data_IF_582863357063
#
_entry.id   IF_582863357063
#
_cell.length_a   1.000
_cell.length_b   1.000
_cell.length_c   1.000
_cell.angle_alpha   90.00
_cell.angle_beta   90.00
_cell.angle_gamma   90.00
#
_symmetry.space_group_name_H-M   'P 1'
#
loop_
_entity.id
_entity.type
_entity.pdbx_description
1 polymer ?
#
# COMPACT_ATOMS: atom_id res chain seq x y z
N UNK A 1 25.37 -4.17 -7.76
CA UNK A 1 24.01 -4.22 -8.47
C UNK A 1 24.17 -4.32 -10.00
N UNK A 2 23.81 -3.03 -10.23
CA UNK A 2 23.87 -2.52 -11.85
C UNK A 2 24.60 -3.48 -12.54
N UNK A 3 25.88 -3.62 -12.37
CA UNK A 3 26.53 -4.76 -13.17
C UNK A 3 26.22 -6.22 -12.80
N UNK A 4 26.41 -6.80 -12.01
CA UNK A 4 25.65 -8.18 -12.13
C UNK A 4 24.46 -8.71 -12.93
N UNK A 5 23.26 -7.12 -12.95
CA UNK A 5 22.57 -7.45 -13.78
C UNK A 5 22.67 -7.76 -15.18
N UNK A 6 23.18 -6.72 -15.72
CA UNK A 6 23.83 -6.50 -17.15
C UNK A 6 24.67 -8.03 -17.58
N UNK A 7 25.67 -8.59 -16.82
CA UNK A 7 26.34 -9.73 -17.32
C UNK A 7 25.51 -10.88 -17.52
N UNK A 8 24.39 -11.07 -15.84
CA UNK A 8 23.39 -12.05 -15.93
C UNK A 8 22.33 -12.03 -17.56
N UNK A 9 21.92 -10.60 -17.84
CA UNK A 9 21.17 -10.13 -18.63
C UNK A 9 21.69 -10.78 -20.10
N UNK A 10 23.12 -10.61 -20.31
CA UNK A 10 24.07 -10.55 -21.30
C UNK A 10 23.89 -11.99 -21.66
N UNK A 11 24.36 -12.91 -20.19
CA UNK A 11 24.10 -14.48 -20.70
C UNK A 11 22.94 -15.17 -20.90
N UNK A 12 22.18 -14.45 -20.47
CA UNK A 12 20.12 -15.13 -20.69
C UNK A 12 19.93 -15.20 -21.97
N UNK A 13 20.26 -13.53 -22.65
CA UNK A 13 19.29 -13.19 -23.67
C UNK A 13 20.64 -13.13 -24.99
N UNK A 14 21.97 -12.98 -24.77
CA UNK A 14 22.84 -13.46 -25.51
C UNK A 14 23.14 -12.21 -26.39
N UNK A 15 22.72 -10.91 -25.93
CA UNK A 15 22.65 -9.75 -26.36
C UNK A 15 23.80 -9.05 -25.48
N UNK A 16 24.68 -7.94 -25.72
CA UNK A 16 25.86 -7.34 -25.88
C UNK A 16 25.42 -6.57 -24.08
N UNK A 17 26.20 -6.43 -23.47
CA UNK A 17 26.37 -6.15 -22.29
C UNK A 17 25.80 -4.29 -22.43
N UNK A 18 26.97 -3.35 -23.33
CA UNK A 18 26.74 -2.80 -24.00
C UNK A 18 25.80 -1.99 -24.59
N UNK A 19 24.80 -3.00 -25.06
CA UNK A 19 23.32 -2.77 -25.46
C UNK A 19 22.62 -2.61 -24.07
N UNK A 20 22.49 -3.57 -24.14
CA UNK A 20 21.86 -3.21 -22.09
C UNK A 20 22.00 -2.52 -21.50
N UNK A 21 22.86 -1.71 -21.18
CA UNK A 21 23.69 -0.84 -20.26
C UNK A 21 22.47 0.33 -21.21
N UNK A 22 22.80 0.30 -22.57
CA UNK A 22 22.12 2.03 -23.13
C UNK A 22 20.26 1.56 -23.38
N UNK A 23 20.09 0.36 -23.62
CA UNK A 23 18.49 0.39 -23.42
C UNK A 23 17.77 0.91 -21.54
N UNK A 24 18.74 0.21 -20.46
CA UNK A 24 18.36 0.55 -19.08
C UNK A 24 18.89 2.01 -19.37
N UNK A 25 19.84 2.84 -19.17
CA UNK A 25 19.96 4.20 -19.27
C UNK A 25 18.84 4.95 -20.49
N UNK A 26 18.36 4.18 -21.45
CA UNK A 26 17.08 5.12 -22.07
C UNK A 26 16.04 5.11 -21.42
N UNK A 27 15.88 3.84 -20.22
CA UNK A 27 14.40 3.91 -20.10
C UNK A 27 14.69 4.63 -19.07
N UNK A 28 15.78 4.80 -18.32
CA UNK A 28 15.72 5.52 -16.34
C UNK A 28 15.58 7.20 -17.38
N UNK A 29 15.88 7.88 -18.76
CA UNK A 29 15.69 8.58 -18.72
C UNK A 29 13.81 8.84 -19.18
N UNK A 30 13.08 7.90 -18.72
CA UNK A 30 11.94 7.87 -19.21
C UNK A 30 11.33 8.05 -20.79
N UNK A 31 11.90 7.18 -21.60
CA UNK A 31 11.75 6.47 -22.93
C UNK A 31 11.05 5.80 -22.77
N UNK A 32 9.94 5.21 -23.66
CA UNK A 32 9.24 4.09 -23.94
C UNK A 32 9.78 3.18 -24.57
N UNK A 33 9.09 2.09 -24.67
CA UNK A 33 9.63 0.71 -25.67
C UNK A 33 9.54 1.12 -26.85
N UNK A 34 8.59 1.53 -27.56
CA UNK A 34 8.11 1.88 -29.10
C UNK A 34 9.10 2.70 -29.12
N UNK A 35 9.12 3.74 -28.71
CA UNK A 35 10.51 5.23 -28.86
C UNK A 35 11.41 4.92 -28.78
N UNK A 36 12.49 3.83 -27.81
CA UNK A 36 13.15 3.04 -27.97
C UNK A 36 14.03 2.27 -29.14
N UNK A 37 12.86 1.52 -29.84
CA UNK A 37 12.90 0.90 -30.69
C UNK A 37 12.94 1.18 -32.18
N UNK A 38 12.10 2.61 -32.50
CA UNK A 38 12.45 3.22 -33.31
C UNK A 38 13.34 4.50 -33.67
N UNK A 39 13.14 5.27 -32.52
CA UNK A 39 14.24 6.54 -32.59
C UNK A 39 15.82 6.73 -32.15
N UNK A 40 15.52 5.00 -31.07
CA UNK A 40 17.38 5.53 -30.73
C UNK A 40 17.89 3.81 -31.30
N UNK A 41 17.34 3.24 -32.13
CA UNK A 41 17.90 1.90 -32.78
C UNK A 41 19.31 1.80 -32.79
N UNK A 42 19.71 2.68 -33.28
CA UNK A 42 21.15 2.89 -33.91
C UNK A 42 22.27 2.73 -31.94
N UNK A 43 21.46 3.60 -31.34
CA UNK A 43 22.43 3.57 -29.64
C UNK A 43 22.29 2.73 -29.24
N UNK A 44 21.52 1.35 -29.64
CA UNK A 44 20.69 0.21 -29.07
C UNK A 44 21.15 -1.22 -29.73
N UNK A 45 22.19 -0.79 -31.19
CA UNK A 45 22.49 -1.58 -31.82
C UNK A 45 21.55 -2.67 -32.92
N UNK A 46 20.36 -1.98 -32.75
CA UNK A 46 19.57 -2.50 -33.93
C UNK A 46 18.28 -3.62 -33.13
N UNK A 47 17.96 -2.91 -31.48
CA UNK A 47 17.18 -4.30 -31.08
C UNK A 47 15.47 -4.03 -31.11
N UNK A 48 14.83 -4.82 -31.20
CA UNK A 48 13.53 -4.73 -31.67
C UNK A 48 12.91 -4.88 -30.30
N UNK A 49 11.61 -4.35 -30.56
CA UNK A 49 10.29 -3.94 -29.06
C UNK A 49 10.56 -5.72 -28.60
N UNK A 50 10.65 -6.89 -28.78
CA UNK A 50 10.60 -7.72 -27.85
C UNK A 50 12.29 -7.94 -27.25
N UNK A 51 13.22 -7.17 -27.48
CA UNK A 51 14.28 -7.58 -27.25
C UNK A 51 14.46 -6.70 -26.36
N UNK A 52 14.09 -5.32 -26.42
CA UNK A 52 14.01 -4.04 -25.06
C UNK A 52 13.21 -4.40 -24.10
N UNK A 53 11.92 -4.96 -24.90
CA UNK A 53 11.27 -5.78 -23.27
C UNK A 53 12.06 -6.20 -22.38
N UNK A 54 12.35 -7.39 -23.30
CA UNK A 54 12.93 -8.92 -22.45
C UNK A 54 13.92 -8.38 -21.78
N UNK A 55 14.86 -7.44 -22.16
CA UNK A 55 16.09 -6.83 -21.21
C UNK A 55 15.51 -6.22 -19.94
N UNK A 56 14.26 -5.40 -20.14
CA UNK A 56 13.63 -4.52 -19.30
C UNK A 56 12.57 -5.22 -18.11
N UNK A 57 12.26 -6.00 -18.44
CA UNK A 57 11.37 -7.12 -17.71
C UNK A 57 12.24 -8.32 -16.69
N UNK A 58 13.35 -8.51 -17.27
CA UNK A 58 14.65 -9.24 -16.81
C UNK A 58 15.42 -8.25 -16.10
N UNK A 59 16.07 -7.15 -16.19
CA UNK A 59 16.58 -6.15 -15.09
C UNK A 59 15.44 -5.82 -13.79
N UNK A 60 13.99 -5.21 -14.09
CA UNK A 60 13.38 -4.99 -13.18
C UNK A 60 12.93 -6.38 -12.20
N UNK A 61 12.86 -7.53 -13.40
CA UNK A 61 12.99 -9.09 -11.92
C UNK A 61 13.66 -8.83 -11.15
N UNK A 62 15.36 -8.44 -11.63
CA UNK A 62 16.46 -9.16 -10.74
C UNK A 62 16.73 -8.20 -9.73
N UNK A 63 16.06 -6.54 -10.24
CA UNK A 63 16.39 -5.70 -8.77
C UNK A 63 15.63 -6.16 -7.91
N UNK A 64 14.12 -6.42 -8.43
CA UNK A 64 13.44 -6.32 -7.01
C UNK A 64 13.54 -7.97 -6.50
N UNK A 65 13.88 -8.44 -6.97
CA UNK A 65 14.41 -10.25 -6.08
C UNK A 65 15.30 -9.60 -5.42
N UNK A 66 16.17 -8.78 -5.55
CA UNK A 66 18.12 -8.54 -4.59
C UNK A 66 17.45 -7.49 -3.57
N UNK A 67 16.54 -6.31 -3.96
CA UNK A 67 16.13 -5.15 -2.73
C UNK A 67 15.03 -6.37 -1.90
N UNK A 68 14.62 -7.78 -2.21
CA UNK A 68 13.61 -8.44 -1.43
C UNK A 68 14.70 -9.15 -1.01
N UNK A 69 15.59 -9.72 -1.08
CA UNK A 69 16.42 -10.83 -0.47
C UNK A 69 17.33 -9.24 0.41
N UNK A 70 17.79 -8.55 0.64
CA UNK A 70 18.70 -7.86 1.27
C UNK A 70 17.41 -7.61 2.27
N UNK A 71 16.58 -7.21 2.18
CA UNK A 71 15.66 -6.65 3.43
C UNK A 71 14.65 -8.02 3.86
N UNK A 72 14.60 -9.00 3.52
CA UNK A 72 14.45 -10.34 4.28
C UNK A 72 15.64 -10.45 5.30
N UNK A 73 16.84 -10.78 4.61
CA UNK A 73 18.24 -10.83 5.46
C UNK A 73 17.95 -9.98 6.59
N UNK A 74 18.24 -8.32 6.37
CA UNK A 74 17.95 -7.69 7.26
C UNK A 74 17.03 -7.83 8.51
N UNK A 75 15.74 -8.45 8.27
CA UNK A 75 14.92 -8.45 8.99
C UNK A 75 15.40 -9.69 10.10
N UNK A 76 15.66 -11.19 9.52
CA UNK A 76 15.73 -12.27 10.01
C UNK A 76 17.23 -11.88 10.76
N UNK A 77 18.17 -10.82 10.45
CA UNK A 77 18.98 -10.61 11.23
C UNK A 77 18.65 -9.95 12.93
N UNK A 78 17.85 -9.22 12.55
CA UNK A 78 17.27 -8.34 13.74
C UNK A 78 15.99 -9.20 14.52
N UNK A 79 15.69 -10.24 14.12
CA UNK A 79 15.55 -11.06 15.22
C UNK A 79 16.56 -12.23 15.63
N UNK A 80 17.77 -12.16 15.32
CA UNK A 80 18.69 -13.07 16.37
C UNK A 80 18.37 -14.51 15.21
N UNK A 81 17.62 -14.69 14.18
CA UNK A 81 17.40 -15.92 13.66
C UNK A 81 18.27 -16.38 12.72
N UNK A 82 19.12 -15.54 11.71
CA UNK A 82 19.84 -15.61 10.68
C UNK A 82 20.98 -16.74 10.33
N UNK A 83 21.02 -17.66 10.50
CA UNK A 83 22.03 -18.81 10.45
C UNK A 83 22.59 -18.45 8.94
N UNK A 84 23.89 -19.48 8.76
CA UNK A 84 25.04 -19.22 7.87
C UNK A 84 24.03 -20.10 6.72
N UNK A 85 23.39 -20.93 7.14
CA UNK A 85 22.44 -22.09 5.86
C UNK A 85 21.90 -21.24 5.44
N UNK A 86 20.62 -20.68 6.37
CA UNK A 86 19.74 -19.56 5.36
C UNK A 86 19.99 -18.41 4.78
N UNK A 87 21.41 -17.79 5.44
CA UNK A 87 21.75 -16.81 4.88
C UNK A 87 22.61 -16.73 3.41
N UNK A 88 22.88 -18.21 3.33
CA UNK A 88 23.25 -18.97 1.89
C UNK A 88 21.88 -19.06 0.98
N UNK A 89 21.31 -20.27 1.34
CA UNK A 89 19.55 -20.29 0.75
C UNK A 89 19.15 -19.07 0.10
N UNK A 90 19.08 -17.96 0.85
CA UNK A 90 18.03 -16.28 0.83
C UNK A 90 19.70 -15.85 -0.67
N UNK A 91 20.38 -15.78 -0.48
CA UNK A 91 21.14 -15.19 -1.52
C UNK A 91 21.39 -15.76 -2.77
N UNK A 92 21.16 -17.72 -2.24
CA UNK A 92 21.38 -18.31 -4.22
C UNK A 92 19.27 -18.55 -4.85
N UNK A 93 18.62 -18.07 -3.74
CA UNK A 93 17.39 -18.38 -4.43
C UNK A 93 17.37 -17.25 -5.54
N UNK A 94 16.62 -18.01 -6.97
CA UNK A 94 16.98 -17.51 -8.51
C UNK A 94 15.37 -17.11 -8.53
N UNK A 95 14.43 -17.14 -7.36
CA UNK A 95 12.86 -16.57 -7.58
C UNK A 95 12.23 -16.08 -6.15
N UNK A 96 11.69 -15.04 -6.63
CA UNK A 96 10.91 -14.21 -5.80
C UNK A 96 10.10 -14.94 -4.58
N UNK A 97 9.55 -16.26 -5.29
CA UNK A 97 8.76 -17.00 -4.59
C UNK A 97 9.40 -17.53 -3.41
N UNK A 98 10.81 -18.27 -4.56
CA UNK A 98 11.63 -19.33 -3.13
C UNK A 98 11.94 -18.41 -1.73
N UNK A 99 12.50 -16.78 -2.43
CA UNK A 99 12.43 -16.09 -1.14
C UNK A 99 11.40 -15.73 -0.15
N UNK A 100 10.15 -15.56 -0.70
CA UNK A 100 9.09 -15.37 0.19
C UNK A 100 8.92 -16.61 1.69
N UNK A 101 9.16 -17.98 0.45
CA UNK A 101 9.26 -19.30 0.98
C UNK A 101 9.74 -19.13 2.17
N UNK A 102 11.27 -18.98 2.11
CA UNK A 102 12.30 -18.75 3.36
C UNK A 102 11.90 -18.19 4.43
N UNK A 103 11.07 -16.72 3.63
CA UNK A 103 10.76 -15.81 4.81
C UNK A 103 9.62 -16.12 5.44
N UNK A 104 8.92 -16.87 5.33
CA UNK A 104 7.68 -16.97 5.90
C UNK A 104 7.34 -17.84 7.30
N UNK A 105 8.29 -18.63 7.62
CA UNK A 105 8.35 -19.14 9.30
C UNK A 105 8.89 -17.75 9.85
N UNK A 106 9.44 -16.93 9.49
CA UNK A 106 10.00 -15.62 9.80
C UNK A 106 9.30 -14.37 9.98
N UNK A 107 7.96 -14.39 9.08
CA UNK A 107 7.70 -12.98 8.59
C UNK A 107 6.46 -12.36 10.50
N UNK A 108 7.22 -11.76 10.52
CA UNK A 108 6.14 -10.97 11.64
C UNK A 108 4.99 -10.56 11.29
N UNK A 109 3.92 -11.42 11.93
CA UNK A 109 2.43 -10.87 12.01
C UNK A 109 2.74 -9.33 12.42
N UNK A 110 2.50 -8.43 11.77
CA UNK A 110 2.95 -6.79 11.93
C UNK A 110 2.04 -6.61 13.41
N UNK A 111 2.99 -6.31 14.32
CA UNK A 111 2.56 -5.81 15.45
C UNK A 111 1.85 -4.36 15.22
N UNK A 112 0.54 -4.40 15.52
CA UNK A 112 -0.73 -3.09 15.58
C UNK A 112 -0.69 -2.59 16.49
N UNK A 113 -0.96 -1.51 16.62
CA UNK A 113 -1.55 -0.58 17.76
C UNK A 113 -2.08 -1.17 19.00
N UNK A 114 -2.99 -1.71 18.15
CA UNK A 114 -4.13 -2.85 18.47
C UNK A 114 -3.26 -4.54 19.50
N UNK A 115 -2.31 -4.53 18.83
CA UNK A 115 -1.68 -5.86 19.11
C UNK A 115 -0.75 -5.60 20.71
N UNK A 116 -0.18 -4.70 20.46
CA UNK A 116 0.76 -3.62 21.28
C UNK A 116 -0.37 -2.99 22.57
N UNK A 117 -1.23 -2.72 22.37
CA UNK A 117 -2.41 -2.16 23.68
C UNK A 117 -2.87 -4.10 23.95
N UNK A 118 -3.48 -4.98 23.65
CA UNK A 118 -3.59 -6.12 24.22
C UNK A 118 -2.45 -6.65 25.24
N UNK A 119 -0.99 -6.81 24.54
CA UNK A 119 0.24 -7.28 25.55
C UNK A 119 0.19 -6.28 26.52
N UNK A 120 -0.34 -5.14 26.36
CA UNK A 120 -0.04 -4.27 27.71
C UNK A 120 -1.27 -4.68 28.50
N UNK A 121 -2.58 -5.35 28.49
CA UNK A 121 -3.49 -5.51 29.23
C UNK A 121 -4.60 -5.09 28.89
N UNK A 122 -4.66 -4.00 27.48
CA UNK A 122 -5.58 -2.80 28.00
C UNK A 122 -7.13 -3.15 27.06
N UNK A 123 -7.19 -4.56 26.97
CA UNK A 123 -8.30 -4.87 26.38
C UNK A 123 -9.61 -4.95 27.63
N UNK A 124 -9.72 -5.39 29.04
CA UNK A 124 -10.44 -4.81 29.84
C UNK A 124 -11.07 -3.18 29.71
N UNK A 125 -10.36 -2.78 29.72
CA UNK A 125 -10.62 -0.89 29.18
C UNK A 125 -11.79 -0.78 27.80
N UNK A 126 -11.28 -1.73 26.88
CA UNK A 126 -11.93 -1.47 25.63
C UNK A 126 -13.43 -1.95 26.13
N UNK A 127 -13.32 -2.86 26.95
CA UNK A 127 -15.09 -3.26 27.20
C UNK A 127 -15.42 -2.54 27.92
N UNK A 128 -15.20 -2.08 28.96
CA UNK A 128 -15.89 -0.80 29.58
C UNK A 128 -15.99 0.26 28.74
N UNK A 129 -15.07 1.09 27.36
CA UNK A 129 -16.01 1.92 26.66
C UNK A 129 -17.17 1.29 26.01
N UNK A 130 -16.92 -0.10 25.49
CA UNK A 130 -17.93 -0.33 24.96
C UNK A 130 -19.89 -0.80 25.79
N UNK A 131 -19.35 -0.51 27.23
CA UNK A 131 -20.47 -0.56 28.32
C UNK A 131 -20.48 0.91 28.51
N UNK A 132 -19.99 1.47 28.40
CA UNK A 132 -20.17 2.86 28.48
C UNK A 132 -20.31 3.11 30.04
N UNK A 133 -19.22 2.58 30.48
CA UNK A 133 -18.99 2.81 32.53
C UNK A 133 -18.98 4.07 32.59
N UNK A 134 -18.92 4.68 33.93
CA UNK A 134 -18.94 6.02 33.97
C UNK A 134 -17.36 6.35 34.47
N UNK A 135 -17.10 7.50 34.02
CA UNK A 135 -15.40 8.13 34.65
C UNK A 135 -14.74 6.95 34.12
N UNK A 136 -14.59 6.92 32.90
CA UNK A 136 -14.08 5.97 31.66
C UNK A 136 -12.40 6.51 31.98
N UNK A 137 -11.85 7.87 32.27
CA UNK A 137 -10.69 8.55 32.74
C UNK A 137 -10.13 8.47 33.75
N UNK A 138 -11.35 8.16 34.82
CA UNK A 138 -10.73 7.37 36.40
C UNK A 138 -10.31 5.71 36.18
N UNK A 139 -11.36 4.83 35.83
CA UNK A 139 -10.88 3.53 35.11
C UNK A 139 -9.94 3.52 34.70
N UNK A 140 -9.09 4.07 34.13
CA UNK A 140 -8.02 4.20 32.65
C UNK A 140 -6.94 4.49 33.85
N UNK A 141 -6.78 5.15 34.82
CA UNK A 141 -5.83 5.20 35.94
C UNK A 141 -5.01 3.65 36.03
N UNK A 142 -6.13 3.01 36.33
CA UNK A 142 -5.55 1.49 36.98
C UNK A 142 -4.73 0.55 35.74
N UNK A 143 -4.99 1.21 34.66
CA UNK A 143 -4.20 0.71 32.62
C UNK A 143 -3.16 1.44 32.49
N UNK A 144 -2.86 2.29 33.47
CA UNK A 144 -1.73 3.02 33.22
C UNK A 144 -0.15 1.73 33.55
N UNK A 145 0.53 1.76 32.17
CA UNK A 145 1.38 0.69 32.34
C UNK A 145 2.66 1.10 31.23
N UNK A 146 4.25 0.54 31.04
CA UNK A 146 5.30 0.66 30.48
C UNK A 146 4.78 0.74 29.21
N UNK A 147 4.85 2.12 28.14
CA UNK A 147 3.99 2.11 27.09
C UNK A 147 2.57 3.03 26.43
N UNK A 148 2.29 3.16 28.03
CA UNK A 148 0.79 3.70 28.31
C UNK A 148 0.79 4.35 29.47
N UNK A 149 1.90 5.60 29.82
CA UNK A 149 2.03 6.39 30.71
C UNK A 149 1.12 6.93 31.41
N UNK A 150 0.23 7.70 30.14
CA UNK A 150 -0.64 8.01 31.06
C UNK A 150 -2.71 7.39 30.64
N UNK A 151 -3.37 7.73 31.45
CA UNK A 151 -4.78 7.23 31.49
C UNK A 151 -5.55 7.88 30.15
N UNK A 152 -5.20 9.14 29.24
CA UNK A 152 -5.38 9.23 27.89
C UNK A 152 -4.78 8.17 26.99
N UNK A 153 -3.67 7.50 27.42
CA UNK A 153 -2.37 6.77 26.59
C UNK A 153 -3.28 5.47 26.25
N UNK A 154 -3.68 5.21 27.79
CA UNK A 154 -4.64 3.52 27.53
C UNK A 154 -5.53 3.75 27.17
N UNK A 155 -6.40 4.71 27.50
CA UNK A 155 -7.65 4.79 26.27
C UNK A 155 -7.56 4.64 25.09
N UNK A 156 -6.10 5.57 24.30
CA UNK A 156 -6.35 5.61 22.95
C UNK A 156 -5.68 4.02 22.32
N UNK A 157 -4.88 3.42 23.28
CA UNK A 157 -4.63 1.93 23.14
C UNK A 157 -6.05 1.08 22.93
N UNK A 158 -6.74 1.45 24.27
CA UNK A 158 -7.72 0.31 24.07
C UNK A 158 -9.00 0.81 23.08
N UNK A 159 -9.00 2.16 22.47
CA UNK A 159 -9.72 2.28 21.30
C UNK A 159 -8.71 2.07 19.75
N UNK A 160 -7.93 1.34 19.52
CA UNK A 160 -7.00 1.00 18.59
C UNK A 160 -7.66 -0.69 18.95
N UNK A 161 -7.42 -0.89 19.43
CA UNK A 161 -7.86 -2.18 20.08
C UNK A 161 -9.39 -2.57 18.99
N UNK A 162 -10.39 -1.59 19.53
CA UNK A 162 -11.48 -1.81 19.05
C UNK A 162 -12.01 -1.32 17.48
N UNK A 163 -11.11 -0.09 17.40
CA UNK A 163 -10.69 -0.22 15.72
C UNK A 163 -10.31 -0.86 14.76
N UNK A 164 -9.48 -1.76 15.57
CA UNK A 164 -9.12 -2.75 14.59
C UNK A 164 -10.10 -4.04 14.62
N UNK A 165 -10.38 -5.00 15.74
CA UNK A 165 -11.90 -5.39 15.54
C UNK A 165 -13.06 -5.18 15.00
N UNK A 166 -13.34 -4.28 14.72
CA UNK A 166 -14.32 -2.98 13.85
C UNK A 166 -13.83 -3.68 12.38
N UNK A 167 -12.71 -3.16 11.92
CA UNK A 167 -12.27 -2.87 11.07
C UNK A 167 -12.44 -4.77 10.14
N UNK A 168 -12.08 -5.74 11.59
CA UNK A 168 -12.13 -6.75 10.77
C UNK A 168 -13.93 -7.88 11.15
N UNK A 169 -14.83 -6.67 10.88
CA UNK A 169 -16.06 -7.14 11.08
C UNK A 169 -16.71 -7.60 9.64
N UNK A 170 -16.70 -8.71 8.74
CA UNK A 170 -16.76 -8.88 7.64
C UNK A 170 -18.34 -8.43 7.14
N UNK A 171 -19.19 -8.53 8.58
CA UNK A 171 -20.99 -7.71 7.70
C UNK A 171 -20.86 -6.16 7.23
N UNK A 172 -19.75 -5.57 8.44
CA UNK A 172 -19.11 -4.27 8.05
C UNK A 172 -18.95 -3.93 6.66
N UNK A 173 -17.68 -4.67 6.76
CA UNK A 173 -17.20 -4.46 5.88
C UNK A 173 -17.64 -5.22 4.03
N UNK A 174 -18.42 -5.47 4.07
CA UNK A 174 -19.31 -5.62 3.32
C UNK A 174 -19.85 -4.51 2.81
N UNK A 175 -20.97 -4.28 4.04
CA UNK A 175 -21.89 -2.89 3.91
C UNK A 175 -20.79 -1.75 3.15
N UNK A 176 -20.12 -1.51 3.78
CA UNK A 176 -19.09 -0.12 3.43
C UNK A 176 -18.69 -0.48 1.74
N UNK A 177 -18.32 -1.61 1.97
CA UNK A 177 -17.95 -2.07 0.22
C UNK A 177 -19.10 -1.63 -0.53
N UNK A 178 -20.34 -2.61 -0.69
CA UNK A 178 -21.19 -2.05 -1.58
C UNK A 178 -21.99 -0.61 -1.34
N UNK A 179 -21.91 0.02 -0.33
CA UNK A 179 -22.05 1.50 -0.28
C UNK A 179 -21.01 2.35 -1.20
N UNK A 180 -20.27 2.11 -0.90
CA UNK A 180 -18.78 2.67 -1.92
C UNK A 180 -18.92 2.34 -3.26
N UNK A 181 -18.80 1.14 -3.76
CA UNK A 181 -19.36 0.87 -5.04
C UNK A 181 -20.23 1.24 -5.61
N UNK A 182 -21.52 1.56 -4.95
CA UNK A 182 -22.64 2.01 -5.15
C UNK A 182 -23.05 3.41 -5.35
N UNK A 183 -22.57 4.09 -4.74
CA UNK A 183 -22.59 5.36 -4.02
C UNK A 183 -21.59 6.69 -3.90
N UNK A 184 -20.18 5.99 -4.07
CA UNK A 184 -19.11 7.18 -3.95
C UNK A 184 -18.64 7.54 -5.47
N UNK A 185 -17.86 8.33 -5.32
CA UNK A 185 -17.68 8.78 -6.69
C UNK A 185 -15.87 8.98 -6.62
N UNK A 186 -15.35 8.52 -7.74
CA UNK A 186 -13.99 9.03 -7.43
C UNK A 186 -14.10 10.16 -8.61
N UNK A 187 -13.23 11.25 -7.89
CA UNK A 187 -12.92 12.97 -8.12
C UNK A 187 -11.40 12.85 -8.41
N UNK A 188 -11.48 13.46 -9.49
CA UNK A 188 -10.05 14.52 -9.78
C UNK A 188 -10.22 16.29 -10.26
N UNK A 189 -9.14 17.11 -9.44
CA UNK A 189 -8.88 17.93 -9.78
C UNK A 189 -7.23 18.65 -10.38
N UNK A 190 -7.44 19.27 -10.81
CA UNK A 190 -6.09 19.98 -11.59
C UNK A 190 -5.18 20.15 -10.24
N UNK A 191 -3.89 19.99 -10.06
CA UNK A 191 -2.47 20.28 -9.00
C UNK A 191 -1.73 21.55 -9.83
N UNK A 192 -1.58 21.04 -10.67
CA UNK A 192 -0.08 21.72 -11.73
C UNK A 192 -0.77 21.12 -13.39
N UNK A 193 -1.25 22.94 -14.03
CA UNK A 193 -2.24 22.99 -15.01
C UNK A 193 -0.62 22.60 -16.00
N UNK A 194 0.30 23.68 -15.79
CA UNK A 194 1.99 24.12 -16.14
C UNK A 194 2.41 22.23 -16.43
N UNK A 195 2.53 21.69 -15.91
CA UNK A 195 3.00 20.59 -16.01
C UNK A 195 2.07 19.46 -17.09
N UNK A 196 1.11 19.68 -17.96
CA UNK A 196 0.52 19.20 -19.04
C UNK A 196 0.31 20.27 -20.17
N UNK A 197 1.45 20.40 -20.71
CA UNK A 197 1.57 21.49 -21.93
C UNK A 197 0.57 21.34 -23.38
N UNK A 198 0.32 19.86 -22.84
CA UNK A 198 -0.59 19.14 -24.17
C UNK A 198 -2.03 19.58 -23.78
N UNK A 199 -2.69 19.46 -22.83
CA UNK A 199 -3.97 19.10 -22.31
C UNK A 199 -4.07 17.76 -22.10
N UNK A 200 -3.17 16.73 -22.12
CA UNK A 200 -3.52 15.55 -22.24
C UNK A 200 -4.95 14.98 -21.38
N UNK A 201 -4.82 15.80 -19.95
CA UNK A 201 -5.45 15.29 -19.00
C UNK A 201 -7.00 16.10 -18.43
N UNK A 202 -6.85 17.18 -19.62
CA UNK A 202 -8.04 18.57 -19.53
C UNK A 202 -9.31 17.95 -18.81
N UNK A 203 -9.72 16.80 -19.61
CA UNK A 203 -11.16 16.26 -18.90
C UNK A 203 -10.95 15.31 -17.53
N UNK A 204 -9.94 15.60 -17.20
CA UNK A 204 -9.79 14.93 -15.76
C UNK A 204 -9.21 16.13 -14.74
N UNK A 205 -9.57 17.60 -15.24
CA UNK A 205 -9.11 19.01 -14.05
C UNK A 205 -9.94 18.97 -13.25
N UNK A 206 -11.55 18.83 -13.47
CA UNK A 206 -12.79 18.74 -12.71
C UNK A 206 -13.55 17.70 -12.94
N UNK A 207 -12.90 16.12 -12.58
CA UNK A 207 -13.85 15.05 -13.04
C UNK A 207 -14.35 14.60 -12.04
N UNK A 208 -15.87 13.96 -11.55
CA UNK A 208 -16.25 13.05 -10.85
C UNK A 208 -17.29 11.65 -11.14
N UNK A 209 -17.34 10.67 -11.45
CA UNK A 209 -17.55 9.87 -12.08
C UNK A 209 -17.94 8.83 -10.66
N UNK A 210 -18.97 8.23 -10.89
CA UNK A 210 -18.89 6.78 -9.95
C UNK A 210 -18.30 5.73 -10.13
N UNK A 211 -18.03 5.63 -8.67
CA UNK A 211 -17.11 4.51 -8.73
C UNK A 211 -17.24 2.94 -9.52
N UNK A 212 -18.92 2.19 -9.54
CA UNK A 212 -18.80 1.38 -9.75
C UNK A 212 -19.23 1.16 -11.51
N UNK A 213 -19.27 2.57 -12.23
CA UNK A 213 -19.45 2.93 -13.48
C UNK A 213 -17.93 3.38 -14.13
N UNK A 214 -17.16 3.37 -13.65
CA UNK A 214 -15.76 4.43 -14.08
C UNK A 214 -15.37 3.15 -15.18
N UNK A 215 -14.48 3.31 -16.22
CA UNK A 215 -14.05 2.80 -17.05
C UNK A 215 -12.89 2.39 -16.54
N UNK A 216 -12.08 0.99 -17.09
CA UNK A 216 -10.51 0.82 -16.62
C UNK A 216 -9.75 2.03 -17.38
N UNK A 217 -9.84 2.25 -18.52
CA UNK A 217 -8.77 3.01 -19.01
C UNK A 217 -8.79 4.57 -18.54
N UNK A 218 -9.53 5.22 -18.21
CA UNK A 218 -9.90 6.15 -17.18
C UNK A 218 -9.52 6.60 -16.02
N UNK A 219 -9.12 5.11 -15.49
CA UNK A 219 -8.55 5.03 -14.19
C UNK A 219 -6.75 5.08 -14.08
N UNK A 220 -6.61 4.48 -15.31
CA UNK A 220 -5.20 4.49 -15.80
C UNK A 220 -4.76 6.00 -16.13
N UNK A 221 -5.73 6.68 -16.55
CA UNK A 221 -5.33 8.30 -16.81
C UNK A 221 -5.65 8.96 -16.03
N UNK A 222 -6.29 8.97 -14.93
CA UNK A 222 -6.22 9.33 -13.60
C UNK A 222 -5.04 9.00 -12.64
N UNK A 223 -4.46 7.71 -12.59
CA UNK A 223 -3.55 7.29 -11.77
C UNK A 223 -2.00 8.03 -12.45
N UNK A 224 -2.27 7.93 -13.88
CA UNK A 224 -0.99 8.87 -14.48
C UNK A 224 -1.28 9.83 -14.66
N UNK A 225 -1.95 10.81 -14.35
CA UNK A 225 -2.08 12.14 -14.27
C UNK A 225 -1.50 12.52 -12.97
N UNK A 226 -1.93 11.76 -11.61
CA UNK A 226 -1.83 11.70 -10.17
C UNK A 226 -0.12 11.72 -10.12
N UNK A 227 0.38 10.58 -10.71
CA UNK A 227 1.97 10.12 -10.71
C UNK A 227 2.69 11.31 -11.00
N UNK A 228 2.19 11.90 -12.38
CA UNK A 228 2.95 13.40 -12.95
C UNK A 228 3.00 14.43 -12.53
N UNK A 229 2.09 14.32 -10.94
CA UNK A 229 1.74 15.66 -10.26
C UNK A 229 0.68 16.46 -10.69
N UNK A 230 -0.09 16.14 -12.43
CA UNK A 230 -0.63 17.11 -12.65
C UNK A 230 -1.89 17.11 -12.20
N UNK A 231 -2.42 16.20 -11.42
CA UNK A 231 -3.95 15.78 -10.97
C UNK A 231 -3.69 15.20 -9.62
N UNK A 232 -4.77 15.81 -8.99
CA UNK A 232 -5.09 15.46 -7.31
C UNK A 232 -6.19 14.77 -7.55
N UNK A 233 -6.11 12.86 -7.43
CA UNK A 233 -7.25 12.25 -7.61
C UNK A 233 -7.65 12.34 -6.24
N UNK A 234 -8.68 11.75 -6.02
CA UNK A 234 -9.60 11.54 -4.64
C UNK A 234 -10.80 10.85 -4.68
N UNK A 235 -11.89 10.07 -3.43
CA UNK A 235 -13.07 9.71 -3.57
C UNK A 235 -13.70 10.86 -3.11
N UNK A 236 -15.40 11.38 -3.10
CA UNK A 236 -16.55 11.77 -2.60
C UNK A 236 -17.04 10.49 -1.92
N UNK A 237 -17.08 9.97 -0.61
CA UNK A 237 -17.91 9.34 0.30
C UNK A 237 -18.94 9.71 1.41
N UNK A 238 -20.00 9.00 1.15
CA UNK A 238 -21.14 9.87 2.14
C UNK A 238 -20.81 9.21 3.45
N UNK A 239 -19.71 9.69 4.04
CA UNK A 239 -19.27 9.42 5.40
C UNK A 239 -19.88 9.00 6.43
N UNK A 240 -20.79 10.25 6.41
CA UNK A 240 -22.06 10.47 7.61
C UNK A 240 -23.14 9.30 7.68
N UNK A 241 -23.32 8.70 6.11
CA UNK A 241 -24.57 7.48 6.38
C UNK A 241 -23.62 6.42 6.59
N UNK A 242 -22.40 6.31 6.56
CA UNK A 242 -21.41 5.41 7.01
C UNK A 242 -21.26 5.12 8.29
N UNK A 243 -20.86 6.32 8.97
CA UNK A 243 -20.96 6.47 10.43
C UNK A 243 -22.30 6.31 10.94
N UNK A 244 -23.23 6.76 10.72
CA UNK A 244 -24.42 6.89 11.16
C UNK A 244 -24.81 4.94 11.11
N UNK A 245 -24.74 4.44 10.47
CA UNK A 245 -24.86 3.10 10.14
C UNK A 245 -24.22 2.06 10.76
N UNK A 246 -23.04 2.44 11.20
CA UNK A 246 -21.96 2.12 12.44
C UNK A 246 -22.79 2.30 14.00
N UNK A 247 -22.48 3.59 14.18
CA UNK A 247 -23.65 3.99 15.40
C UNK A 247 -25.00 3.28 15.64
N UNK A 248 -25.35 3.07 14.61
CA UNK A 248 -26.89 2.11 15.04
C UNK A 248 -27.03 0.95 15.83
N UNK A 249 -25.46 0.34 15.40
CA UNK A 249 -25.21 -0.73 16.58
C UNK A 249 -25.00 -0.98 17.76
N UNK A 250 -24.80 0.15 18.29
CA UNK A 250 -24.02 0.89 19.98
C UNK A 250 -25.81 1.23 20.42
N UNK A 251 -25.95 0.15 21.17
CA UNK A 251 -27.06 0.30 22.33
C UNK A 251 -26.60 1.84 22.89
N UNK A 252 -25.54 2.23 23.71
CA UNK A 252 -24.81 3.24 24.72
C UNK A 252 -23.83 3.82 23.35
N UNK A 253 -23.99 5.21 23.39
CA UNK A 253 -23.45 6.30 22.93
C UNK A 253 -22.40 6.70 23.90
N UNK A 254 -20.99 7.32 23.75
CA UNK A 254 -19.64 7.87 23.96
C UNK A 254 -18.76 8.51 23.11
N UNK A 255 -18.17 9.39 23.59
CA UNK A 255 -17.20 10.22 22.62
C UNK A 255 -16.19 9.44 21.85
N UNK A 256 -15.67 8.45 22.77
CA UNK A 256 -14.70 7.11 22.71
C UNK A 256 -15.49 6.31 21.59
N UNK A 257 -16.51 5.41 21.60
CA UNK A 257 -17.25 5.12 20.62
C UNK A 257 -17.42 5.84 19.45
N UNK A 258 -17.92 6.89 19.36
CA UNK A 258 -18.14 7.73 17.94
C UNK A 258 -16.74 8.35 17.26
N UNK A 259 -15.87 8.78 18.38
CA UNK A 259 -13.75 8.70 17.52
C UNK A 259 -13.64 6.93 17.02
N UNK A 260 -13.69 6.54 17.65
CA UNK A 260 -13.65 4.32 17.25
C UNK A 260 -14.09 4.42 15.73
N UNK A 261 -15.65 4.47 15.93
CA UNK A 261 -16.16 4.54 14.89
C UNK A 261 -16.11 5.18 13.13
N UNK A 262 -15.81 6.83 13.68
CA UNK A 262 -15.08 7.68 13.00
C UNK A 262 -13.74 7.03 12.13
N UNK A 263 -12.86 6.84 13.48
CA UNK A 263 -11.46 6.65 13.03
C UNK A 263 -11.64 5.27 12.00
N UNK A 264 -12.45 3.80 12.69
CA UNK A 264 -12.81 2.58 11.66
C UNK A 264 -13.14 2.97 10.43
N UNK A 265 -13.81 3.77 10.01
CA UNK A 265 -14.34 3.74 8.73
C UNK A 265 -13.14 4.63 7.97
N UNK A 266 -12.84 5.79 8.47
CA UNK A 266 -11.64 6.95 7.40
C UNK A 266 -10.60 6.43 7.22
N UNK A 267 -9.80 5.26 8.90
CA UNK A 267 -8.18 4.88 8.89
C UNK A 267 -8.44 3.56 7.82
N UNK A 268 -9.16 2.34 8.20
CA UNK A 268 -8.88 1.77 7.94
C UNK A 268 -10.30 0.69 6.59
N UNK A 269 -10.78 1.03 6.39
CA UNK A 269 -11.86 0.42 5.22
C UNK A 269 -11.71 1.98 4.04
N UNK A 270 -11.54 3.02 4.14
CA UNK A 270 -11.00 3.80 2.77
C UNK A 270 -10.16 3.07 2.60
N UNK A 271 -8.55 2.59 3.41
CA UNK A 271 -7.58 2.79 3.08
C UNK A 271 -7.42 1.10 1.96
N UNK A 272 -8.20 0.36 2.79
CA UNK A 272 -8.44 -0.51 1.62
C UNK A 272 -9.13 -0.16 0.47
N UNK A 273 -9.48 0.10 0.07
CA UNK A 273 -9.80 0.60 -1.12
C UNK A 273 -9.34 1.59 -2.00
N UNK A 274 -8.44 2.46 -1.05
CA UNK A 274 -7.79 3.08 -2.19
C UNK A 274 -6.86 2.53 -3.06
N UNK A 275 -5.56 1.42 -2.22
CA UNK A 275 -5.02 0.60 -2.53
C UNK A 275 -5.14 -0.41 -3.93
N UNK A 276 -6.80 -0.67 -3.77
CA UNK A 276 -7.22 -1.23 -4.95
C UNK A 276 -7.28 0.09 -6.12
N UNK A 277 -7.01 0.49 -6.12
CA UNK A 277 -7.34 1.78 -7.96
C UNK A 277 -5.61 2.22 -7.80
N UNK A 278 -4.74 2.27 -6.71
CA UNK A 278 -3.42 2.82 -7.08
C UNK A 278 -2.70 1.30 -8.06
N UNK A 279 -2.79 0.15 -7.55
CA UNK A 279 -2.20 -1.21 -8.11
C UNK A 279 -2.29 -1.79 -9.03
N UNK A 280 -3.64 -1.59 -9.82
CA UNK A 280 -3.94 -1.63 -11.34
C UNK A 280 -3.29 -0.41 -12.75
#
# INVERSE_FOLDING_TARGET
MKNENIIKIAQELGIKESQISKVLDLTSQGNTIPFIARYRKEMTGNLDEVQIKSIIDLDKSMTALAERKATVLAKIQEQGKLTAELQKAIETAEKLADVEELYLPYKEKRRTKATIAREAGLFPLARLILQNKASLEKEAQAFVTEGFETAEKALAGACEILIESFSEDNRLRSWVYNEIWSYSSITSTVKDEAADDKKTFQIYYDFSEKVGKIQGYRILALNRGEKLGILKVGFDHNTDKMIRFMASRFKNKNAYIDDVISKTIKKKLFLLWNVAFTVS
#
